data_IF_109206239315
#
_entry.id   IF_109206239315
#
_cell.length_a   1.000
_cell.length_b   1.000
_cell.length_c   1.000
_cell.angle_alpha   90.00
_cell.angle_beta   90.00
_cell.angle_gamma   90.00
#
_symmetry.space_group_name_H-M   'P 1'
#
loop_
_entity.id
_entity.type
_entity.pdbx_description
1 polymer ?
#
# COMPACT_ATOMS: atom_id res chain seq x y z
N UNK A 1 -9.22 -32.08 -3.71
CA UNK A 1 -8.63 -31.33 -4.42
C UNK A 1 -9.21 -30.59 -5.65
N UNK A 2 -9.95 -28.77 -5.20
CA UNK A 2 -9.85 -28.28 -5.96
C UNK A 2 -9.04 -27.50 -6.36
N UNK A 3 -8.01 -27.33 -6.70
CA UNK A 3 -7.16 -26.39 -7.10
C UNK A 3 -8.33 -24.62 -7.85
N UNK A 4 -8.24 -23.70 -6.54
CA UNK A 4 -8.71 -23.01 -7.66
C UNK A 4 -8.01 -22.75 -8.58
N UNK A 5 -8.72 -22.61 -9.99
CA UNK A 5 -7.93 -21.82 -11.00
C UNK A 5 -8.00 -19.94 -10.87
N UNK A 6 -7.17 -19.34 -10.04
CA UNK A 6 -7.17 -17.85 -9.84
C UNK A 6 -6.31 -17.21 -10.84
N UNK A 7 -6.87 -17.28 -12.46
CA UNK A 7 -6.61 -16.43 -13.32
C UNK A 7 -7.52 -15.22 -13.60
N UNK A 8 -7.19 -14.35 -11.79
CA UNK A 8 -8.42 -13.32 -11.69
C UNK A 8 -7.37 -12.11 -11.90
N UNK A 9 -7.21 -11.77 -12.56
CA UNK A 9 -6.47 -10.06 -12.97
C UNK A 9 -6.81 -9.35 -11.45
N UNK A 10 -6.70 -8.99 -10.50
CA UNK A 10 -6.87 -8.25 -9.68
C UNK A 10 -5.79 -6.77 -9.67
N UNK A 11 -6.24 -5.86 -9.88
CA UNK A 11 -5.69 -4.11 -9.86
C UNK A 11 -4.77 -4.63 -8.35
N UNK A 12 -3.56 -3.43 -8.06
CA UNK A 12 -3.05 -3.07 -7.07
C UNK A 12 -3.89 -2.38 -6.07
N UNK A 13 -5.07 -1.46 -6.07
CA UNK A 13 -5.30 -0.68 -5.35
C UNK A 13 -6.43 -2.02 -4.77
N UNK A 14 -7.07 -3.16 -5.29
CA UNK A 14 -7.98 -4.30 -4.63
C UNK A 14 -7.05 -5.03 -4.34
N UNK A 15 -5.56 -5.17 -4.60
CA UNK A 15 -5.14 -5.97 -3.97
C UNK A 15 -4.22 -5.55 -2.68
N UNK A 16 -4.21 -3.86 -2.33
CA UNK A 16 -3.94 -3.45 -1.30
C UNK A 16 -5.48 -3.06 0.17
N UNK A 17 -6.42 -3.18 -0.74
CA UNK A 17 -7.36 -3.58 0.09
C UNK A 17 -7.65 -4.23 1.19
N UNK A 18 -7.91 -5.88 -0.34
CA UNK A 18 -7.80 -7.50 0.16
C UNK A 18 -6.27 -7.31 1.21
N UNK A 19 -5.31 -7.05 0.99
CA UNK A 19 -4.49 -7.04 2.12
C UNK A 19 -4.36 -6.55 3.90
N UNK A 20 -5.01 -5.10 3.56
CA UNK A 20 -5.78 -4.33 4.78
C UNK A 20 -6.68 -5.22 5.27
N UNK A 21 -7.72 -5.82 4.64
CA UNK A 21 -8.77 -6.46 5.60
C UNK A 21 -8.52 -7.92 5.78
N UNK A 22 -7.04 -8.19 5.40
CA UNK A 22 -6.31 -9.76 6.22
C UNK A 22 -5.58 -9.31 7.30
N UNK A 23 -5.31 -8.12 7.59
CA UNK A 23 -4.54 -7.25 8.57
C UNK A 23 -5.18 -6.76 9.97
N UNK A 24 -6.93 -6.34 9.28
CA UNK A 24 -7.29 -6.17 10.38
C UNK A 24 -8.47 -7.15 10.72
N UNK A 25 -8.75 -8.15 9.69
CA UNK A 25 -10.05 -9.20 10.16
C UNK A 25 -8.96 -10.19 10.79
N UNK A 26 -8.22 -11.10 10.15
CA UNK A 26 -7.35 -12.39 10.57
C UNK A 26 -6.31 -12.32 11.49
N UNK A 27 -5.21 -10.95 11.45
CA UNK A 27 -4.14 -10.18 12.45
C UNK A 27 -5.01 -10.00 13.32
N UNK A 28 -5.51 -8.80 13.18
CA UNK A 28 -6.32 -8.35 14.63
C UNK A 28 -5.77 -6.97 15.17
N UNK A 29 -5.26 -6.21 13.66
CA UNK A 29 -4.75 -5.28 14.26
C UNK A 29 -5.38 -4.16 13.23
N UNK A 30 -5.82 -2.63 14.34
CA UNK A 30 -6.46 -1.80 13.73
C UNK A 30 -5.87 -0.57 12.77
N UNK A 31 -5.85 -1.23 11.75
CA UNK A 31 -4.73 -0.14 10.66
C UNK A 31 -5.70 0.21 9.78
N UNK A 32 -5.33 1.74 9.23
CA UNK A 32 -5.43 1.91 7.81
C UNK A 32 -4.82 1.33 6.63
N UNK A 33 -4.67 1.83 5.32
CA UNK A 33 -4.67 1.18 4.18
C UNK A 33 -3.17 1.71 3.86
N UNK A 34 -2.45 2.82 4.47
CA UNK A 34 -1.59 3.30 3.72
C UNK A 34 -0.40 2.58 2.99
N UNK A 35 0.05 1.61 4.20
CA UNK A 35 1.18 0.74 3.81
C UNK A 35 0.96 -0.27 2.48
N UNK A 36 -0.21 -0.55 2.94
CA UNK A 36 -0.51 -2.08 1.68
C UNK A 36 -0.39 -1.25 0.61
N UNK A 37 -0.95 0.26 0.43
CA UNK A 37 -1.18 1.08 -1.00
C UNK A 37 -0.12 1.54 -1.63
N UNK A 38 1.12 1.99 -0.37
CA UNK A 38 2.81 2.26 -0.86
C UNK A 38 3.27 1.32 -1.21
N UNK A 39 2.93 -0.10 -0.76
CA UNK A 39 3.69 -1.21 -1.37
C UNK A 39 3.56 -1.35 -2.63
N UNK A 40 2.34 -1.64 -3.17
CA UNK A 40 1.76 -1.60 -4.50
C UNK A 40 2.07 -0.55 -5.29
N UNK A 41 1.50 0.98 -4.97
CA UNK A 41 2.23 1.39 -6.10
C UNK A 41 3.23 2.46 -5.97
N UNK A 42 4.21 1.99 -5.08
CA UNK A 42 5.31 2.61 -5.20
C UNK A 42 6.29 2.93 -6.37
N UNK A 43 6.99 3.91 -6.35
CA UNK A 43 8.15 3.87 -7.28
C UNK A 43 9.37 4.64 -6.96
N UNK A 44 10.31 4.17 -7.57
CA UNK A 44 11.69 4.35 -7.26
C UNK A 44 11.85 5.58 -7.32
N UNK A 45 12.63 6.58 -6.36
CA UNK A 45 12.98 7.49 -6.49
C UNK A 45 12.18 8.75 -6.32
N UNK A 46 10.90 8.22 -5.48
CA UNK A 46 9.20 9.23 -5.47
C UNK A 46 8.95 8.80 -3.88
N UNK A 47 8.73 9.71 -3.70
CA UNK A 47 7.55 9.92 -2.27
C UNK A 47 6.26 9.45 -2.41
N UNK A 48 5.40 8.45 -1.93
CA UNK A 48 4.31 8.16 -2.31
C UNK A 48 3.36 9.07 -1.63
N UNK A 49 2.51 9.95 -1.66
CA UNK A 49 1.02 10.71 -1.35
C UNK A 49 0.26 10.77 -1.20
N UNK A 50 0.05 10.12 -0.18
CA UNK A 50 -1.62 9.20 -0.49
C UNK A 50 -3.08 10.04 0.54
N UNK A 51 -4.08 10.38 0.72
CA UNK A 51 -4.83 10.69 1.21
C UNK A 51 -6.12 9.83 1.69
N UNK A 52 -5.55 9.63 3.00
CA UNK A 52 -6.21 8.40 3.26
C UNK A 52 -7.79 8.25 3.85
N UNK A 53 -8.44 9.34 3.57
CA UNK A 53 -10.45 9.36 4.54
C UNK A 53 -10.98 9.09 3.46
N UNK A 54 -11.80 8.23 3.79
CA UNK A 54 -12.40 7.30 3.91
C UNK A 54 -13.60 7.49 2.37
N UNK A 55 -12.70 7.04 1.10
CA UNK A 55 -13.32 6.84 -0.14
C UNK A 55 -12.49 5.51 -0.15
N UNK A 56 -13.37 4.68 -1.37
CA UNK A 56 -13.07 3.46 -2.28
C UNK A 56 -12.02 3.93 -2.78
N UNK A 57 -11.81 5.22 -3.94
CA UNK A 57 -10.17 5.26 -4.42
C UNK A 57 -9.87 6.44 -3.69
N UNK A 58 -9.07 6.43 -3.14
CA UNK A 58 -8.11 7.30 -1.92
C UNK A 58 -7.37 8.08 -3.35
N UNK A 59 -7.22 9.45 -3.62
CA UNK A 59 -6.85 9.53 -4.57
C UNK A 59 -5.08 10.10 -3.94
N UNK A 60 -4.03 9.34 -4.43
CA UNK A 60 -2.35 9.18 -4.61
C UNK A 60 -1.51 9.85 -5.76
N UNK A 61 -0.40 10.12 -5.34
CA UNK A 61 0.34 10.34 -6.48
C UNK A 61 2.18 10.18 -6.41
N UNK A 62 2.96 9.88 -6.84
CA UNK A 62 4.47 9.63 -6.50
C UNK A 62 4.94 11.18 -6.93
N UNK A 63 5.61 11.81 -5.99
CA UNK A 63 6.26 12.59 -5.77
C UNK A 63 7.91 12.54 -6.18
N UNK A 64 8.68 13.42 -7.00
CA UNK A 64 10.22 12.87 -6.89
C UNK A 64 10.93 13.15 -5.82
N UNK A 65 11.33 12.56 -5.17
CA UNK A 65 12.52 13.20 -4.47
C UNK A 65 13.63 14.04 -4.95
N UNK A 66 14.03 15.27 -4.59
CA UNK A 66 14.87 15.84 -4.43
C UNK A 66 16.28 15.41 -4.72
N UNK A 67 16.77 15.64 -5.72
CA UNK A 67 18.49 14.66 -5.43
C UNK A 67 19.44 15.23 -4.69
N UNK A 68 19.32 16.10 -3.86
CA UNK A 68 20.02 16.72 -2.87
C UNK A 68 19.18 16.35 -1.70
N UNK A 69 18.53 15.32 -2.00
CA UNK A 69 17.91 14.70 -0.31
C UNK A 69 18.03 13.35 -0.31
N UNK A 70 18.71 12.90 0.60
CA UNK A 70 18.98 11.97 1.42
C UNK A 70 17.73 10.86 2.33
N UNK A 71 16.59 10.41 2.54
CA UNK A 71 16.35 9.84 3.18
C UNK A 71 16.87 8.48 4.09
N UNK A 72 17.05 8.72 5.35
CA UNK A 72 17.49 7.43 6.39
C UNK A 72 16.54 6.92 7.56
N UNK A 73 16.65 6.01 7.22
CA UNK A 73 15.28 5.17 8.81
C UNK A 73 16.18 4.90 9.68
N UNK A 74 15.98 4.89 10.66
CA UNK A 74 16.94 4.62 12.17
C UNK A 74 15.96 3.69 12.42
N UNK A 75 16.36 2.83 12.44
CA UNK A 75 15.40 1.78 13.85
C UNK A 75 15.75 1.95 14.98
N UNK A 76 14.64 2.00 15.94
CA UNK A 76 15.36 2.12 17.56
C UNK A 76 15.55 0.75 18.11
N UNK A 77 15.25 -0.27 17.64
CA UNK A 77 14.81 -1.63 18.04
C UNK A 77 12.97 -1.39 18.79
#
# INVERSE_FOLDING_TARGET
>A
STCLNVDHIISNTELALLCQYVENHVVGSSCGFMDQMTCVHACADHLFSLRCQHLPNPPFHNITLPSNIQLFGIDSG
#
